data_IF_988438450352
#
_entry.id   IF_988438450352
#
_cell.length_a   1.000
_cell.length_b   1.000
_cell.length_c   1.000
_cell.angle_alpha   90.00
_cell.angle_beta   90.00
_cell.angle_gamma   90.00
#
_symmetry.space_group_name_H-M   'P 1'
#
loop_
_entity.id
_entity.type
_entity.pdbx_description
1 polymer ?
#
# COMPACT_ATOMS: atom_id res chain seq x y z
N UNK A 1 12.62 -5.70 10.71
CA UNK A 1 12.47 -6.82 11.02
C UNK A 1 11.11 -6.67 9.87
N UNK A 2 10.31 -7.83 9.23
CA UNK A 2 9.32 -7.72 8.47
C UNK A 2 7.70 -6.99 8.79
N UNK A 3 7.13 -6.58 8.29
CA UNK A 3 5.77 -6.42 8.89
C UNK A 3 4.89 -6.30 7.83
N UNK A 4 3.46 -6.48 8.53
CA UNK A 4 2.50 -6.48 7.72
C UNK A 4 1.56 -4.83 7.80
N UNK A 5 1.54 -4.37 6.70
CA UNK A 5 0.55 -3.17 6.62
C UNK A 5 -0.79 -3.60 5.95
N UNK A 6 -1.56 -3.27 6.55
CA UNK A 6 -3.31 -3.33 6.21
C UNK A 6 -4.16 -2.34 6.44
N UNK A 7 -4.16 -1.55 5.08
CA UNK A 7 -4.65 -0.79 4.86
C UNK A 7 -5.88 0.09 5.41
N UNK A 8 -6.61 1.52 5.26
CA UNK A 8 -7.77 1.38 5.85
C UNK A 8 -8.82 1.16 4.39
N UNK A 9 -10.24 1.21 4.40
CA UNK A 9 -10.85 1.00 3.72
C UNK A 9 -10.70 1.90 1.98
N UNK A 10 -10.78 1.60 1.39
CA UNK A 10 -10.91 2.09 -0.13
C UNK A 10 -11.84 1.87 -0.99
N UNK A 11 -12.31 2.61 -2.03
CA UNK A 11 -13.13 2.20 -2.72
C UNK A 11 -12.28 1.51 -4.15
N UNK A 12 -12.14 1.25 -5.18
CA UNK A 12 -11.43 0.52 -6.12
C UNK A 12 -11.16 1.57 -6.98
N UNK A 13 -12.06 3.19 -6.94
CA UNK A 13 -11.37 3.75 -7.80
C UNK A 13 -10.56 4.65 -7.13
N UNK A 14 -10.86 4.78 -5.82
CA UNK A 14 -9.54 5.67 -4.91
C UNK A 14 -8.67 4.94 -5.00
N UNK A 15 -8.39 3.43 -5.32
CA UNK A 15 -7.13 2.50 -5.01
C UNK A 15 -6.39 3.51 -6.59
N UNK A 16 -7.21 2.83 -7.53
CA UNK A 16 -6.94 3.52 -8.74
C UNK A 16 -6.22 4.70 -9.14
N UNK A 17 -6.77 5.76 -8.48
CA UNK A 17 -6.90 7.40 -9.02
C UNK A 17 -4.91 7.27 -7.73
N UNK A 18 -5.12 6.66 -6.82
CA UNK A 18 -3.48 6.84 -6.10
C UNK A 18 -2.77 6.32 -6.61
N UNK A 19 -2.88 5.11 -7.53
CA UNK A 19 -1.89 4.67 -8.26
C UNK A 19 -1.66 5.48 -9.25
N UNK A 20 -2.49 6.22 -9.88
CA UNK A 20 -2.05 7.27 -11.18
C UNK A 20 -1.33 8.12 -10.40
N UNK A 21 -1.51 8.61 -9.63
CA UNK A 21 -1.02 10.15 -9.06
C UNK A 21 0.36 9.37 -8.17
N UNK A 22 0.74 8.41 -8.12
CA UNK A 22 2.35 7.82 -7.66
C UNK A 22 2.85 7.21 -8.44
N UNK A 23 2.32 6.95 -9.51
CA UNK A 23 2.99 6.87 -11.02
C UNK A 23 3.00 7.47 -12.31
N UNK A 24 2.57 8.49 -11.79
CA UNK A 24 1.69 9.42 -13.02
C UNK A 24 1.19 8.67 -14.58
N UNK A 25 1.00 8.03 -14.07
CA UNK A 25 0.18 7.15 -15.33
C UNK A 25 -1.03 5.93 -15.15
N UNK A 26 -0.03 4.65 -14.53
CA UNK A 26 -0.63 4.03 -14.43
C UNK A 26 -1.88 3.77 -13.00
N UNK A 27 -3.23 2.85 -13.40
CA UNK A 27 -3.89 2.79 -12.19
C UNK A 27 -3.67 1.56 -11.37
N UNK A 28 -2.45 1.11 -11.85
CA UNK A 28 -2.51 -0.32 -11.35
C UNK A 28 -0.94 -0.63 -10.97
N UNK A 29 -0.47 -0.99 -9.87
CA UNK A 29 1.34 -1.85 -9.68
C UNK A 29 0.85 -2.96 -10.04
N UNK A 30 2.47 -3.08 -10.92
CA UNK A 30 2.31 -4.34 -11.65
C UNK A 30 4.02 -5.31 -11.37
N UNK A 31 4.77 -4.15 -10.72
CA UNK A 31 6.19 -4.62 -10.17
C UNK A 31 6.71 -3.49 -9.50
N UNK A 32 7.31 -4.82 -8.38
CA UNK A 32 7.95 -3.29 -7.54
C UNK A 32 8.44 -2.45 -8.07
N UNK A 33 9.05 -1.96 -8.97
CA UNK A 33 9.71 -1.43 -9.54
C UNK A 33 8.43 -0.27 -9.62
N UNK A 34 7.35 -0.47 -10.00
CA UNK A 34 6.58 0.72 -9.83
C UNK A 34 6.58 1.56 -8.21
N UNK A 35 6.83 1.04 -7.02
CA UNK A 35 7.07 2.09 -5.49
C UNK A 35 8.27 2.97 -6.06
N UNK A 36 7.37 3.94 -5.28
CA UNK A 36 9.26 5.13 -5.42
C UNK A 36 9.92 4.42 -4.19
N UNK A 37 10.14 3.80 -3.50
CA UNK A 37 11.08 3.37 -2.49
C UNK A 37 11.14 1.51 -2.94
N UNK A 38 12.43 1.18 -1.61
CA UNK A 38 12.99 0.27 -1.68
C UNK A 38 12.33 -0.62 -0.22
N UNK A 39 12.22 -1.68 -0.16
CA UNK A 39 11.86 -2.38 1.04
C UNK A 39 10.56 -3.13 1.08
N UNK A 40 9.60 -2.70 -0.27
CA UNK A 40 8.55 -3.63 -0.25
C UNK A 40 8.76 -5.46 -0.62
N UNK A 41 7.85 -6.16 -0.10
CA UNK A 41 7.85 -7.58 -0.13
C UNK A 41 6.97 -8.14 -0.85
N UNK A 42 5.94 -7.53 -0.56
CA UNK A 42 4.63 -8.22 -1.25
C UNK A 42 3.31 -7.12 -0.95
N UNK A 43 2.69 -6.89 -2.39
CA UNK A 43 1.36 -6.23 -2.56
C UNK A 43 0.18 -6.74 -3.27
N UNK A 44 -0.51 -7.10 -2.23
CA UNK A 44 -2.20 -7.44 -2.83
C UNK A 44 -3.11 -6.14 -2.65
N UNK A 45 -3.81 -6.17 -3.55
CA UNK A 45 -5.17 -5.59 -3.62
C UNK A 45 -5.97 -5.90 -4.29
N UNK A 46 -7.26 -6.05 -3.25
CA UNK A 46 -9.05 -6.53 -4.13
C UNK A 46 -9.71 -6.08 -3.24
N UNK A 47 -10.73 -6.34 -4.23
CA UNK A 47 -12.41 -5.84 -3.41
C UNK A 47 -12.78 -7.42 -2.44
N UNK A 48 -13.08 -6.92 -1.35
CA UNK A 48 -13.17 -8.03 0.42
C UNK A 48 -14.91 -7.75 -0.37
N UNK A 49 -15.45 -8.45 0.62
CA UNK A 49 -17.30 -7.77 0.73
C UNK A 49 -17.63 -6.92 0.66
N UNK A 50 -17.38 -5.70 1.87
CA UNK A 50 -17.52 -4.68 2.30
C UNK A 50 -16.56 -4.07 1.75
N UNK A 51 -15.42 -3.81 1.76
CA UNK A 51 -14.89 -2.87 1.05
C UNK A 51 -13.09 -3.13 0.13
N UNK A 52 -12.65 -1.94 -0.49
CA UNK A 52 -11.40 -2.67 -1.30
C UNK A 52 -10.44 -2.30 -0.32
N UNK A 53 -9.69 -3.57 -0.14
CA UNK A 53 -8.29 -3.34 0.99
C UNK A 53 -7.01 -3.83 -0.02
N UNK A 54 -5.79 -3.60 0.81
CA UNK A 54 -4.66 -3.45 0.39
C UNK A 54 -3.81 -4.27 1.17
N UNK A 55 -2.99 -5.10 0.88
CA UNK A 55 -2.27 -5.60 1.98
C UNK A 55 -0.76 -5.62 1.74
N UNK A 56 -0.05 -4.95 2.62
CA UNK A 56 1.27 -4.88 2.04
C UNK A 56 2.18 -5.62 3.06
N UNK A 57 3.50 -6.39 2.51
CA UNK A 57 4.39 -6.41 3.50
C UNK A 57 5.86 -5.67 3.19
N UNK A 58 6.30 -5.18 4.30
CA UNK A 58 7.47 -4.39 4.09
C UNK A 58 8.98 -4.91 5.06
N UNK A 59 10.19 -4.90 4.38
CA UNK A 59 11.11 -5.39 4.95
C UNK A 59 11.40 -4.50 6.35
N UNK A 60 10.32 -3.86 6.79
CA UNK A 60 11.00 -2.83 8.11
C UNK A 60 10.01 -1.59 7.93
N UNK A 61 9.81 -1.16 9.56
CA UNK A 61 9.16 -0.16 9.65
C UNK A 61 9.82 1.38 8.81
N UNK A 62 10.76 1.41 8.97
CA UNK A 62 11.61 2.35 8.55
C UNK A 62 10.99 2.28 6.90
N UNK A 63 11.15 1.22 5.77
CA UNK A 63 10.90 1.56 4.50
C UNK A 63 9.56 1.76 4.53
N UNK A 64 8.40 1.47 5.15
CA UNK A 64 6.99 1.77 4.99
C UNK A 64 7.23 3.21 5.43
N UNK A 65 7.92 4.08 6.25
CA UNK A 65 8.09 4.96 6.97
C UNK A 65 8.20 5.71 5.50
N UNK A 66 9.26 5.58 4.79
CA UNK A 66 9.90 6.33 3.67
C UNK A 66 9.00 6.48 2.50
N UNK A 67 7.65 5.48 2.77
CA UNK A 67 7.25 5.16 1.67
C UNK A 67 5.74 6.38 1.61
N UNK A 68 5.10 6.13 3.16
CA UNK A 68 4.39 7.08 3.93
C UNK A 68 4.30 8.23 3.63
N UNK A 69 5.34 9.05 3.52
CA UNK A 69 5.67 10.26 3.70
C UNK A 69 5.23 10.64 1.92
N UNK A 70 5.50 9.90 0.94
CA UNK A 70 5.00 9.83 -0.24
C UNK A 70 3.49 9.61 -0.35
N UNK A 71 3.16 8.86 0.28
CA UNK A 71 1.47 8.18 -0.26
C UNK A 71 0.61 8.59 0.67
N UNK A 72 0.85 9.21 2.00
CA UNK A 72 -0.20 10.29 2.81
C UNK A 72 -0.60 11.27 2.31
N UNK A 73 -0.07 12.19 1.82
CA UNK A 73 -0.74 13.24 0.29
C UNK A 73 -1.64 13.35 -0.60
N UNK A 74 -0.86 11.59 -1.06
CA UNK A 74 -2.03 11.59 -2.31
C UNK A 74 -2.90 10.81 -1.94
N UNK A 75 -3.33 10.11 -0.61
CA UNK A 75 -4.38 9.30 -0.36
C UNK A 75 -5.39 10.59 0.60
N UNK A 76 -5.00 11.30 1.05
CA UNK A 76 -6.08 12.39 1.56
C UNK A 76 -6.59 13.20 0.05
N UNK A 77 -5.66 13.59 -1.06
CA UNK A 77 -6.25 14.32 -1.86
C UNK A 77 -7.11 13.16 -3.00
N UNK A 78 -6.88 12.03 -2.37
CA UNK A 78 -8.07 10.68 -3.23
C UNK A 78 -9.15 10.82 -2.09
N UNK A 79 -9.39 11.48 -0.78
CA UNK A 79 -10.39 10.88 -0.36
C UNK A 79 -10.28 10.21 0.55
N UNK A 80 -9.11 9.19 0.89
CA UNK A 80 -9.21 7.90 1.85
C UNK A 80 -8.59 8.83 2.97
N UNK A 81 -9.76 8.18 3.79
CA UNK A 81 -10.02 8.24 5.45
C UNK A 81 -9.23 7.40 6.09
N UNK A 82 -8.58 6.98 7.32
CA UNK A 82 -8.62 6.37 8.34
C UNK A 82 -7.00 5.88 8.25
N UNK A 83 -6.65 5.15 9.38
CA UNK A 83 -5.18 4.42 9.32
C UNK A 83 -4.71 3.42 9.33
N UNK A 84 -3.81 3.22 8.81
CA UNK A 84 -3.32 1.44 8.43
C UNK A 84 -3.26 0.68 9.85
N UNK A 85 -3.50 -0.71 9.68
CA UNK A 85 -3.08 -1.16 11.01
C UNK A 85 -1.13 -1.62 10.06
N UNK A 86 -0.85 -1.62 11.29
CA UNK A 86 0.61 -1.97 11.48
C UNK A 86 0.82 -2.99 12.35
N UNK A 87 1.75 -3.72 11.99
CA UNK A 87 2.06 -5.31 13.38
C UNK A 87 3.51 -5.61 12.83
N UNK A 88 4.26 -6.29 13.35
CA UNK A 88 5.19 -7.19 13.06
C UNK A 88 4.74 -8.65 12.24
N UNK A 89 5.10 -9.34 11.22
CA UNK A 89 4.98 -10.14 10.65
C UNK A 89 6.12 -11.57 11.73
N UNK A 90 5.15 -12.40 11.88
CA UNK A 90 5.63 -13.31 12.82
C UNK A 90 6.16 -14.37 11.84
N UNK A 91 5.62 -14.47 10.27
CA UNK A 91 6.35 -15.39 9.53
C UNK A 91 5.93 -14.18 8.25
N UNK A 92 6.86 -14.84 7.12
CA UNK A 92 6.34 -14.11 5.99
C UNK A 92 7.73 -15.54 4.81
N UNK A 93 6.50 -16.11 3.85
CA UNK A 93 7.36 -16.99 3.23
C UNK A 93 6.13 -16.48 1.51
N UNK A 94 7.59 -16.60 0.33
CA UNK A 94 7.15 -16.11 -0.62
C UNK A 94 7.14 -17.40 -1.90
N UNK A 95 6.41 -17.09 -2.59
CA UNK A 95 6.70 -18.89 -3.59
C UNK A 95 7.89 -18.83 -4.49
#
# INVERSE_FOLDING_TARGET
MPIVLISPEFTQEQYEETNRKLTGAKSRMESPADWPVEGLLAHIAGQGERSFRVVDVWESEEALNRFAEILIPILREAGVEGDPEVYPALTYVSA
#
